data_IF_115510823942
#
_entry.id   IF_115510823942
#
_cell.length_a   1.000
_cell.length_b   1.000
_cell.length_c   1.000
_cell.angle_alpha   90.00
_cell.angle_beta   90.00
_cell.angle_gamma   90.00
#
_symmetry.space_group_name_H-M   'P 1'
#
loop_
_entity.id
_entity.type
_entity.pdbx_description
1 polymer ?
#
# COMPACT_ATOMS: atom_id res chain seq x y z
N UNK A 1 4.59 13.54 -3.42
CA UNK A 1 5.37 12.36 -4.57
C UNK A 1 6.56 11.63 -3.48
N UNK A 2 6.49 11.14 -2.27
CA UNK A 2 7.20 10.15 -1.50
C UNK A 2 6.15 8.77 -1.46
N UNK A 3 4.71 9.07 -1.59
CA UNK A 3 4.14 8.03 -1.33
C UNK A 3 3.33 6.95 -2.45
N UNK A 4 3.82 7.45 -3.69
CA UNK A 4 3.24 6.35 -4.55
C UNK A 4 4.16 5.18 -4.85
N UNK A 5 5.63 5.12 -4.39
CA UNK A 5 6.18 4.38 -4.89
C UNK A 5 6.34 3.23 -3.56
N UNK A 6 6.23 3.80 -2.38
CA UNK A 6 5.96 2.92 -1.32
C UNK A 6 4.46 2.05 -1.31
N UNK A 7 3.29 2.79 -1.53
CA UNK A 7 2.34 1.78 -2.05
C UNK A 7 2.54 0.86 -3.19
N UNK A 8 2.57 1.31 -4.15
CA UNK A 8 3.27 0.44 -5.12
C UNK A 8 4.09 -0.91 -5.25
N UNK A 9 4.84 -0.61 -4.28
CA UNK A 9 5.90 -1.77 -3.35
C UNK A 9 4.98 -2.48 -2.47
N UNK A 10 4.04 -1.92 -1.62
CA UNK A 10 3.21 -3.08 -0.86
C UNK A 10 2.30 -3.69 -1.56
N UNK A 11 1.35 -3.44 -2.82
CA UNK A 11 0.62 -3.83 -3.47
C UNK A 11 1.46 -4.56 -4.57
N UNK A 12 2.89 -4.48 -5.33
CA UNK A 12 3.91 -5.66 -5.30
C UNK A 12 3.99 -6.44 -4.60
N UNK A 13 4.16 -6.10 -3.43
CA UNK A 13 4.81 -7.30 -2.66
C UNK A 13 3.55 -8.15 -1.85
N UNK A 14 2.44 -7.73 -1.75
CA UNK A 14 1.03 -8.71 -1.87
C UNK A 14 1.19 -9.77 -3.60
N UNK A 15 0.93 -8.89 -4.67
CA UNK A 15 1.10 -9.74 -5.70
C UNK A 15 2.54 -10.81 -5.68
N UNK A 16 3.07 -10.46 -5.17
CA UNK A 16 4.32 -11.43 -5.15
C UNK A 16 3.86 -12.37 -4.14
N UNK A 17 3.88 -12.71 -3.25
CA UNK A 17 3.09 -13.14 -2.27
C UNK A 17 1.78 -14.10 -2.89
N UNK A 18 0.67 -13.61 -3.84
CA UNK A 18 -0.17 -14.52 -4.25
C UNK A 18 0.44 -15.22 -5.56
N UNK A 19 1.81 -14.94 -6.32
CA UNK A 19 2.06 -15.81 -6.85
C UNK A 19 2.62 -16.90 -6.21
N UNK A 20 3.76 -16.52 -5.31
CA UNK A 20 4.32 -17.30 -4.42
C UNK A 20 3.75 -18.64 -3.98
N UNK A 21 2.51 -17.93 -3.40
CA UNK A 21 1.48 -18.73 -2.68
C UNK A 21 2.01 -19.20 -0.94
N UNK A 22 1.18 -20.04 -0.59
CA UNK A 22 1.42 -20.16 0.58
C UNK A 22 0.26 -19.31 1.63
N UNK A 23 0.13 -19.16 3.20
CA UNK A 23 -0.64 -18.85 3.86
C UNK A 23 -0.59 -17.35 3.34
N UNK A 24 -1.80 -16.35 3.25
CA UNK A 24 -1.48 -15.32 3.46
C UNK A 24 -3.38 -14.71 3.65
N UNK A 25 -3.02 -13.09 4.59
CA UNK A 25 -3.65 -12.88 5.23
C UNK A 25 -3.90 -11.30 4.70
N UNK A 26 -4.53 -10.72 3.40
CA UNK A 26 -4.65 -9.48 2.91
C UNK A 26 -5.80 -8.43 3.78
N UNK A 27 -5.30 -7.10 4.32
CA UNK A 27 -6.55 -6.32 4.38
C UNK A 27 -6.29 -5.44 3.72
N UNK A 28 -7.37 -5.16 3.49
CA UNK A 28 -7.70 -3.63 1.85
C UNK A 28 -8.49 -2.94 2.67
N UNK A 29 -8.98 -2.31 2.07
CA UNK A 29 -10.58 -1.10 1.72
C UNK A 29 -11.36 -1.35 0.76
N UNK A 30 -12.29 -1.30 1.09
CA UNK A 30 -13.53 -1.98 0.01
C UNK A 30 -13.03 -0.46 -1.16
N UNK A 31 -12.55 0.53 -1.09
CA UNK A 31 -12.25 1.19 -2.38
C UNK A 31 -11.07 0.74 -3.03
N UNK A 32 -10.45 -0.02 -2.98
CA UNK A 32 -9.32 -1.21 -3.54
C UNK A 32 -10.18 -1.81 -4.36
N UNK A 33 -10.88 -2.15 -4.12
CA UNK A 33 -11.43 -3.70 -4.21
C UNK A 33 -12.45 -3.18 -5.66
N UNK A 34 -12.88 -1.89 -5.31
CA UNK A 34 -13.40 -0.91 -6.84
C UNK A 34 -12.56 -0.95 -7.53
N UNK A 35 -11.42 -0.73 -7.89
CA UNK A 35 -10.41 -0.57 -8.67
C UNK A 35 -10.45 -2.13 -9.81
N UNK A 36 -10.38 -2.05 -11.21
CA UNK A 36 -9.97 -2.78 -11.82
C UNK A 36 -8.31 -3.31 -11.87
N UNK A 37 -7.84 -4.08 -12.28
CA UNK A 37 -6.51 -4.65 -12.08
C UNK A 37 -6.17 -5.34 -13.58
N UNK A 38 -4.82 -5.97 -13.79
CA UNK A 38 -4.39 -6.64 -14.83
C UNK A 38 -4.81 -8.05 -14.22
N UNK A 39 -4.97 -8.42 -15.25
CA UNK A 39 -4.88 -10.24 -14.89
C UNK A 39 -4.02 -10.61 -14.41
N UNK A 40 -3.84 -11.99 -13.21
CA UNK A 40 -2.84 -12.30 -12.75
C UNK A 40 -1.77 -12.61 -13.60
N UNK A 41 -2.06 -14.19 -14.30
CA UNK A 41 -1.45 -14.18 -15.38
C UNK A 41 -0.47 -13.35 -16.08
N UNK A 42 -1.11 -12.81 -16.46
CA UNK A 42 0.00 -11.34 -17.18
C UNK A 42 1.04 -11.09 -16.36
N UNK A 43 0.96 -10.85 -15.04
CA UNK A 43 1.87 -10.63 -13.85
C UNK A 43 2.90 -11.82 -13.48
N UNK A 44 2.42 -12.87 -13.58
CA UNK A 44 2.75 -14.32 -13.41
C UNK A 44 3.98 -14.64 -14.77
N UNK A 45 3.26 -14.50 -16.07
CA UNK A 45 4.45 -14.64 -17.46
C UNK A 45 5.63 -13.60 -17.43
N UNK A 46 5.56 -12.57 -16.82
CA UNK A 46 6.53 -11.55 -16.20
C UNK A 46 7.15 -11.62 -15.33
N UNK A 47 7.21 -12.78 -14.32
CA UNK A 47 7.98 -12.88 -13.50
C UNK A 47 9.26 -13.39 -14.00
N UNK A 48 10.64 -12.97 -13.85
CA UNK A 48 11.41 -13.24 -14.92
C UNK A 48 12.53 -13.61 -13.73
N UNK A 49 12.82 -15.04 -14.33
CA UNK A 49 14.56 -16.01 -13.56
C UNK A 49 15.23 -15.71 -13.72
N UNK A 50 16.52 -15.74 -13.61
CA UNK A 50 17.83 -16.13 -13.67
C UNK A 50 18.67 -17.07 -12.55
N UNK A 51 19.31 -18.26 -13.56
CA UNK A 51 19.87 -18.86 -12.34
C UNK A 51 21.11 -18.55 -12.75
N UNK A 52 22.05 -19.18 -11.83
CA UNK A 52 23.46 -19.31 -12.02
C UNK A 52 23.60 -20.47 -13.64
N UNK A 53 24.32 -20.59 -13.92
CA UNK A 53 25.44 -21.47 -15.25
C UNK A 53 24.13 -21.23 -16.34
N UNK A 54 22.92 -20.44 -16.63
CA UNK A 54 22.42 -20.14 -17.54
C UNK A 54 22.89 -19.07 -18.39
N UNK A 55 21.92 -19.64 -19.64
CA UNK A 55 21.99 -18.30 -21.21
C UNK A 55 21.12 -17.42 -20.64
N UNK A 56 21.65 -15.80 -20.79
CA UNK A 56 20.67 -14.53 -20.69
C UNK A 56 21.91 -13.87 -21.86
N UNK A 57 20.42 -13.22 -22.69
CA UNK A 57 20.65 -12.01 -23.44
C UNK A 57 20.78 -10.84 -22.53
N UNK A 58 20.91 -9.87 -22.39
CA UNK A 58 21.33 -8.68 -22.01
C UNK A 58 20.51 -7.64 -23.11
N UNK A 59 20.44 -7.99 -23.93
CA UNK A 59 19.42 -6.98 -24.60
C UNK A 59 18.01 -7.23 -24.47
N UNK A 60 18.00 -8.36 -24.63
CA UNK A 60 16.13 -8.89 -24.39
C UNK A 60 15.75 -9.02 -23.17
N UNK A 61 17.21 -8.69 -22.11
CA UNK A 61 16.34 -8.82 -20.77
C UNK A 61 16.27 -6.88 -20.67
N UNK A 62 17.17 -6.57 -21.10
CA UNK A 62 16.81 -4.99 -20.67
C UNK A 62 15.29 -4.29 -21.34
N UNK A 63 14.98 -5.02 -22.62
CA UNK A 63 13.42 -4.89 -23.03
C UNK A 63 12.26 -5.76 -22.38
N UNK A 64 12.52 -6.61 -21.64
CA UNK A 64 12.07 -7.21 -20.74
C UNK A 64 11.67 -6.28 -19.48
N UNK A 65 12.94 -5.85 -18.87
CA UNK A 65 13.04 -5.12 -17.29
C UNK A 65 12.09 -4.19 -17.99
N UNK A 66 12.76 -3.36 -19.14
CA UNK A 66 11.17 -2.11 -19.17
C UNK A 66 9.74 -2.01 -19.36
N UNK A 67 9.39 -2.99 -20.48
CA UNK A 67 8.24 -3.63 -20.40
C UNK A 67 7.52 -3.82 -18.55
N UNK A 68 8.54 -4.20 -17.66
CA UNK A 68 8.07 -4.49 -16.68
C UNK A 68 7.96 -3.44 -15.73
N UNK A 69 8.33 -2.19 -16.23
CA UNK A 69 8.31 -1.00 -15.81
C UNK A 69 9.53 -0.61 -15.42
N UNK A 70 10.24 -1.00 -15.34
CA UNK A 70 11.84 -0.51 -14.72
C UNK A 70 11.97 0.51 -15.21
N UNK A 71 13.03 1.39 -14.51
CA UNK A 71 13.93 2.44 -15.57
C UNK A 71 15.78 2.32 -15.47
N UNK A 72 16.07 2.28 -16.88
CA UNK A 72 16.79 2.34 -17.22
C UNK A 72 18.01 3.35 -16.70
N UNK A 73 19.08 3.07 -16.01
CA UNK A 73 19.78 3.93 -15.53
C UNK A 73 21.58 3.53 -15.79
N UNK A 74 22.24 4.82 -15.12
CA UNK A 74 23.85 4.38 -15.32
C UNK A 74 24.21 3.65 -14.23
N UNK A 75 23.78 3.93 -13.00
CA UNK A 75 23.67 2.88 -11.64
C UNK A 75 22.87 2.93 -10.81
N UNK A 76 22.45 1.71 -10.19
CA UNK A 76 21.46 1.61 -9.73
C UNK A 76 20.86 2.41 -8.47
N UNK A 77 20.47 3.04 -7.81
CA UNK A 77 20.58 3.97 -6.62
C UNK A 77 18.62 3.63 -5.88
N UNK A 78 18.03 3.52 -6.54
CA UNK A 78 16.58 3.03 -5.92
C UNK A 78 15.75 1.56 -6.62
N UNK A 79 15.09 1.50 -5.94
CA UNK A 79 13.83 0.18 -6.36
C UNK A 79 13.46 0.49 -7.66
N UNK A 80 13.24 -0.46 -8.80
CA UNK A 80 12.29 -0.37 -9.77
C UNK A 80 13.43 0.12 -10.83
N UNK A 81 14.79 0.18 -10.47
CA UNK A 81 16.29 0.52 -11.59
C UNK A 81 16.75 -0.30 -11.68
N UNK A 82 17.49 -0.87 -13.32
CA UNK A 82 18.31 -1.54 -13.36
C UNK A 82 19.32 -0.90 -14.40
N UNK A 83 20.51 -1.23 -14.57
CA UNK A 83 21.66 -0.76 -15.02
C UNK A 83 22.67 -2.06 -15.94
N UNK A 84 22.56 -1.67 -17.26
CA UNK A 84 23.83 -2.64 -17.67
C UNK A 84 24.99 -2.12 -18.17
N UNK A 85 26.40 -2.31 -17.98
CA UNK A 85 27.50 -1.71 -17.54
C UNK A 85 28.34 -3.05 -18.00
N UNK A 86 29.05 -3.34 -19.19
CA UNK A 86 29.51 -4.37 -20.14
C UNK A 86 28.61 -6.10 -19.84
N UNK A 87 29.61 -6.61 -19.26
CA UNK A 87 28.77 -7.92 -19.14
C UNK A 87 27.74 -8.12 -17.58
N UNK A 88 27.51 -7.54 -17.09
CA UNK A 88 27.01 -6.94 -16.18
C UNK A 88 25.56 -6.19 -15.74
N UNK A 89 24.96 -6.46 -15.51
CA UNK A 89 23.15 -6.12 -15.09
C UNK A 89 23.06 -6.11 -13.81
N UNK A 90 23.33 -4.91 -12.94
CA UNK A 90 22.45 -4.88 -11.48
C UNK A 90 21.11 -4.31 -11.99
N UNK A 91 20.29 -4.85 -11.16
CA UNK A 91 18.56 -4.84 -10.91
C UNK A 91 18.07 -4.56 -9.68
N UNK A 92 17.47 -3.57 -9.17
CA UNK A 92 16.81 -3.19 -7.77
C UNK A 92 14.89 -3.90 -8.02
N UNK A 93 14.71 -5.13 -7.41
CA UNK A 93 13.59 -5.53 -7.75
C UNK A 93 12.71 -4.72 -6.04
N UNK A 94 11.46 -3.91 -6.94
CA UNK A 94 10.62 -3.38 -6.16
C UNK A 94 10.05 -3.83 -4.62
N UNK A 95 10.16 -4.98 -4.58
CA UNK A 95 9.75 -5.80 -3.16
C UNK A 95 11.11 -6.36 -1.91
N UNK A 96 12.21 -6.32 -2.77
CA UNK A 96 13.19 -6.80 -2.42
C UNK A 96 13.83 -5.59 -1.64
N UNK A 97 14.84 -6.25 -0.46
CA UNK A 97 15.56 -5.42 0.54
C UNK A 97 16.82 -4.44 0.14
N UNK A 98 17.96 -5.33 -0.68
CA UNK A 98 18.77 -5.17 -1.47
C UNK A 98 18.56 -5.76 -2.77
N UNK A 99 19.53 -4.91 -4.10
CA UNK A 99 19.61 -4.77 -5.16
C UNK A 99 20.48 -6.32 -5.89
N UNK A 100 20.55 -6.67 -6.63
CA UNK A 100 21.01 -7.84 -7.45
C UNK A 100 21.92 -7.58 -8.65
N UNK A 101 23.05 -7.97 -8.30
CA UNK A 101 24.60 -8.03 -9.76
C UNK A 101 24.45 -9.41 -10.46
N UNK A 102 24.33 -8.95 -11.48
CA UNK A 102 24.64 -10.40 -12.69
C UNK A 102 25.72 -10.71 -12.86
N UNK A 103 26.56 -11.02 -12.88
CA UNK A 103 27.91 -11.33 -14.00
C UNK A 103 28.00 -12.01 -14.96
N UNK A 104 28.44 -11.62 -16.20
CA UNK A 104 28.03 -12.71 -17.37
C UNK A 104 29.31 -12.82 -18.06
N UNK A 105 29.89 -14.45 -18.14
CA UNK A 105 30.56 -14.52 -19.10
C UNK A 105 30.29 -14.80 -20.41
N UNK A 106 30.31 -13.75 -21.68
CA UNK A 106 29.29 -13.83 -23.09
C UNK A 106 28.30 -13.95 -22.45
N UNK A 107 27.84 -14.96 -22.53
CA UNK A 107 25.69 -15.25 -22.73
C UNK A 107 25.33 -15.81 -21.66
N UNK A 108 26.45 -16.24 -20.38
CA UNK A 108 26.66 -16.96 -19.36
C UNK A 108 26.41 -16.74 -18.47
N UNK A 109 25.63 -16.91 -17.65
CA UNK A 109 25.27 -16.43 -15.76
C UNK A 109 27.04 -16.88 -15.25
N UNK A 110 27.49 -15.80 -15.08
CA UNK A 110 28.79 -16.54 -14.18
C UNK A 110 28.78 -16.96 -12.46
N UNK A 111 28.08 -15.47 -12.42
CA UNK A 111 27.59 -15.05 -10.80
C UNK A 111 26.49 -14.22 -10.52
N UNK A 112 25.95 -14.61 -8.99
CA UNK A 112 24.89 -14.01 -9.09
C UNK A 112 24.91 -13.47 -7.31
N UNK A 113 24.57 -11.96 -7.22
CA UNK A 113 25.19 -11.41 -5.52
C UNK A 113 24.17 -10.94 -5.84
N UNK A 114 23.69 -10.62 -4.14
CA UNK A 114 22.95 -9.24 -3.62
C UNK A 114 24.27 -8.07 -3.39
N UNK A 115 23.95 -7.06 -3.42
CA UNK A 115 24.77 -5.94 -3.18
C UNK A 115 24.75 -4.92 -2.04
N UNK A 116 25.42 -3.85 -1.33
CA UNK A 116 24.60 -2.54 -0.83
C UNK A 116 24.86 -1.92 -1.77
N UNK A 117 23.49 -0.89 -1.59
CA UNK A 117 23.48 0.19 -2.41
C UNK A 117 24.13 1.36 -2.51
N UNK A 118 24.78 1.64 -1.02
CA UNK A 118 25.78 2.60 -0.66
C UNK A 118 27.23 3.02 -1.02
N UNK A 119 28.05 1.20 -0.81
CA UNK A 119 29.27 1.07 -1.10
C UNK A 119 29.29 0.33 -2.28
N UNK A 120 28.16 -0.27 -3.04
CA UNK A 120 28.04 -0.85 -4.28
C UNK A 120 28.67 -2.08 -4.33
N UNK A 121 28.93 -2.76 -3.08
CA UNK A 121 29.55 -4.00 -2.81
C UNK A 121 29.08 -4.96 -2.88
N UNK A 122 29.45 -6.57 -3.17
CA UNK A 122 28.58 -7.68 -2.57
C UNK A 122 28.55 -7.68 -1.33
N UNK A 123 27.28 -8.17 -1.23
CA UNK A 123 26.53 -8.75 0.16
C UNK A 123 26.62 -10.39 -0.13
N UNK A 124 25.69 -10.94 -0.51
CA UNK A 124 25.83 -12.74 -0.73
C UNK A 124 26.14 -13.38 -1.67
N UNK A 125 26.48 -14.14 -1.83
CA UNK A 125 26.27 -15.35 -3.05
C UNK A 125 25.08 -15.56 -3.02
N UNK A 126 24.39 -15.55 -4.73
CA UNK A 126 23.10 -15.88 -4.83
C UNK A 126 22.78 -17.69 -6.09
N UNK A 127 22.42 -18.69 -5.49
CA UNK A 127 21.94 -19.34 -7.24
C UNK A 127 21.02 -19.13 -7.90
N UNK A 128 20.05 -17.92 -7.58
CA UNK A 128 18.64 -17.97 -8.14
C UNK A 128 18.18 -16.41 -7.74
N UNK A 129 18.27 -15.83 -8.78
CA UNK A 129 17.30 -14.87 -8.68
C UNK A 129 15.67 -14.84 -9.01
N UNK A 130 14.89 -14.60 -8.88
CA UNK A 130 13.52 -13.92 -9.22
C UNK A 130 13.50 -12.37 -9.10
N UNK A 131 12.95 -11.60 -10.35
CA UNK A 131 12.50 -10.60 -10.43
C UNK A 131 11.02 -10.22 -10.99
N UNK A 132 10.42 -9.54 -10.25
CA UNK A 132 9.22 -9.39 -9.99
C UNK A 132 8.31 -7.58 -11.33
N UNK A 133 7.63 -7.27 -11.76
CA UNK A 133 7.28 -6.26 -12.42
C UNK A 133 7.40 -5.14 -11.08
N UNK A 134 8.03 -3.68 -11.45
CA UNK A 134 8.07 -2.51 -11.11
C UNK A 134 6.65 -1.99 -11.08
N UNK A 135 6.13 -2.14 -11.90
CA UNK A 135 4.52 -1.52 -12.16
C UNK A 135 3.72 -2.22 -11.89
N UNK A 136 2.49 -2.32 -11.62
CA UNK A 136 0.94 -2.73 -11.63
C UNK A 136 0.47 -2.78 -13.05
N UNK A 137 1.09 -2.33 -13.80
CA UNK A 137 0.66 -2.78 -15.32
C UNK A 137 1.70 -2.76 -16.39
N UNK A 138 1.87 -3.58 -16.87
CA UNK A 138 2.95 -4.63 -18.10
C UNK A 138 2.31 -3.82 -19.34
N UNK A 139 3.13 -3.05 -20.21
CA UNK A 139 3.48 -2.15 -21.59
C UNK A 139 4.61 -3.11 -22.60
N UNK A 140 3.48 -4.28 -22.84
CA UNK A 140 4.71 -4.82 -23.94
C UNK A 140 4.24 -3.54 -24.96
N UNK A 141 4.98 -3.81 -26.00
CA UNK A 141 5.09 -2.85 -27.54
C UNK A 141 4.19 -2.70 -27.86
N UNK A 142 3.48 -3.85 -28.55
CA UNK A 142 2.50 -4.04 -29.38
C UNK A 142 0.96 -3.47 -28.32
N UNK A 143 1.00 -4.01 -27.32
CA UNK A 143 -0.34 -3.26 -26.62
C UNK A 143 0.04 -1.81 -26.07
N UNK A 144 1.17 -1.32 -25.87
CA UNK A 144 1.20 -0.20 -25.71
C UNK A 144 1.07 0.61 -26.80
N UNK A 145 1.65 0.46 -27.89
CA UNK A 145 0.78 1.03 -29.10
C UNK A 145 -0.70 1.22 -29.69
N UNK A 146 -1.04 0.15 -28.99
CA UNK A 146 -2.85 -0.05 -29.56
C UNK A 146 -3.32 0.91 -28.90
N UNK A 147 -3.05 0.93 -27.31
CA UNK A 147 -3.42 1.71 -26.36
C UNK A 147 -3.52 3.32 -26.86
N UNK A 148 -2.71 3.71 -27.07
CA UNK A 148 -2.12 4.86 -27.78
C UNK A 148 -2.83 5.38 -28.82
N UNK A 149 -2.98 3.93 -29.80
CA UNK A 149 -3.93 4.57 -30.87
C UNK A 149 -5.62 4.80 -30.53
N UNK A 150 -6.00 4.30 -29.55
CA UNK A 150 -7.47 3.93 -29.03
C UNK A 150 -7.22 5.47 -28.03
N UNK A 151 -6.26 6.15 -27.20
CA UNK A 151 -6.67 7.47 -26.53
C UNK A 151 -6.88 8.27 -27.90
N UNK A 152 -5.58 8.82 -28.31
CA UNK A 152 -5.10 9.55 -29.90
C UNK A 152 -6.81 9.41 -30.88
N UNK A 153 -7.07 8.17 -30.88
CA UNK A 153 -8.72 8.41 -31.91
C UNK A 153 -9.45 8.68 -30.73
N UNK A 154 -9.65 8.66 -29.13
CA UNK A 154 -10.63 9.49 -28.69
C UNK A 154 -10.52 10.89 -28.72
N UNK A 155 -9.03 11.41 -28.51
CA UNK A 155 -9.17 12.77 -28.05
C UNK A 155 -9.42 13.90 -29.18
N UNK A 156 -9.08 13.06 -30.38
CA UNK A 156 -9.28 13.54 -31.76
C UNK A 156 -10.70 13.67 -32.03
N UNK A 157 -12.12 13.12 -31.32
CA UNK A 157 -13.10 13.00 -31.67
C UNK A 157 -14.02 14.01 -30.34
N UNK A 158 -13.25 14.08 -29.25
CA UNK A 158 -13.64 14.96 -28.37
C UNK A 158 -13.04 16.59 -28.36
N UNK A 159 -11.90 16.71 -29.14
CA UNK A 159 -11.05 17.83 -29.39
C UNK A 159 -12.04 18.36 -30.33
N UNK A 160 -12.55 17.77 -31.48
CA UNK A 160 -13.16 18.10 -32.28
C UNK A 160 -14.94 18.85 -31.77
N UNK A 161 -15.08 18.00 -31.03
CA UNK A 161 -16.76 18.22 -30.30
C UNK A 161 -16.17 19.67 -29.38
N UNK A 162 -15.69 19.68 -28.76
CA UNK A 162 -15.08 20.59 -27.84
C UNK A 162 -14.83 22.34 -28.75
N UNK A 163 -14.56 21.96 -30.36
CA UNK A 163 -14.26 23.24 -30.85
C UNK A 163 -15.48 23.54 -31.77
N UNK A 164 -16.40 22.16 -32.15
CA UNK A 164 -17.49 22.84 -32.71
C UNK A 164 -19.22 23.46 -31.24
N UNK A 165 -18.83 23.74 -30.17
CA UNK A 165 -19.20 23.66 -29.35
C UNK A 165 -18.37 25.29 -28.31
N UNK A 166 -17.36 25.78 -29.64
CA UNK A 166 -16.84 27.12 -28.96
C UNK A 166 -16.15 26.87 -27.64
N UNK A 167 -15.31 25.51 -26.94
CA UNK A 167 -15.13 25.25 -25.81
C UNK A 167 -13.86 25.24 -26.34
N UNK A 168 -12.86 26.00 -26.77
CA UNK A 168 -11.85 26.00 -27.40
C UNK A 168 -10.31 25.99 -26.33
N UNK A 169 -10.51 26.66 -24.62
CA UNK A 169 -9.65 26.72 -24.18
C UNK A 169 -9.41 24.91 -23.39
N UNK A 170 -10.95 24.07 -23.44
CA UNK A 170 -10.81 22.88 -22.78
C UNK A 170 -10.43 21.66 -24.09
N UNK A 171 -10.79 22.06 -25.68
CA UNK A 171 -9.74 21.34 -26.52
C UNK A 171 -8.65 21.10 -26.35
N UNK A 172 -8.19 22.74 -25.93
CA UNK A 172 -6.75 22.74 -26.31
C UNK A 172 -5.55 21.74 -24.96
N UNK A 173 -6.51 21.94 -24.08
CA UNK A 173 -5.83 21.30 -22.62
C UNK A 173 -6.08 20.29 -22.77
N UNK A 174 -7.16 19.19 -23.79
CA UNK A 174 -7.32 17.89 -23.90
C UNK A 174 -6.09 17.33 -24.70
N UNK A 175 -5.42 18.29 -25.78
CA UNK A 175 -5.19 17.86 -26.72
C UNK A 175 -3.83 17.99 -26.40
N UNK A 176 -3.14 18.93 -25.43
CA UNK A 176 -1.77 19.19 -24.58
C UNK A 176 -1.64 17.71 -24.08
N UNK A 177 -2.81 17.29 -23.16
CA UNK A 177 -2.72 16.80 -21.93
C UNK A 177 -2.49 15.05 -22.82
N UNK A 178 -2.86 15.06 -24.12
CA UNK A 178 -2.92 13.58 -24.60
C UNK A 178 -1.38 13.43 -25.15
N UNK A 179 -1.42 14.72 -26.16
CA UNK A 179 0.53 14.70 -26.78
C UNK A 179 1.70 14.34 -25.38
N UNK A 180 1.81 14.60 -24.79
CA UNK A 180 2.37 14.82 -23.29
C UNK A 180 2.31 13.32 -22.89
N UNK A 181 1.42 12.56 -23.14
CA UNK A 181 1.11 11.47 -22.56
C UNK A 181 1.79 10.66 -23.58
N UNK A 182 1.64 10.27 -24.63
CA UNK A 182 1.93 9.72 -25.73
C UNK A 182 3.44 10.11 -25.88
N UNK A 183 4.10 11.55 -26.15
CA UNK A 183 5.61 11.40 -25.92
C UNK A 183 6.27 10.48 -24.63
N UNK A 184 5.62 10.91 -23.00
CA UNK A 184 6.24 9.89 -22.23
C UNK A 184 5.64 8.53 -22.16
N UNK A 185 5.31 7.93 -23.02
CA UNK A 185 4.83 6.38 -23.07
C UNK A 185 5.53 6.17 -24.40
N UNK A 186 6.28 6.82 -25.34
CA UNK A 186 7.01 6.43 -26.59
C UNK A 186 8.28 6.09 -25.97
N UNK A 187 8.49 7.35 -24.80
CA UNK A 187 10.05 7.47 -24.49
C UNK A 187 10.35 6.75 -23.48
N UNK A 188 9.35 6.05 -22.93
CA UNK A 188 9.82 5.10 -21.90
C UNK A 188 9.93 5.57 -20.59
N UNK A 189 9.95 6.86 -20.63
CA UNK A 189 9.87 8.18 -19.38
C UNK A 189 8.93 7.38 -18.18
N UNK A 190 9.26 7.80 -17.17
CA UNK A 190 8.58 7.61 -15.68
C UNK A 190 7.10 7.66 -16.28
N UNK A 191 6.35 7.01 -16.30
CA UNK A 191 4.90 6.71 -16.56
C UNK A 191 4.08 6.90 -15.40
N UNK A 192 3.96 8.16 -14.67
CA UNK A 192 3.20 8.90 -13.92
C UNK A 192 1.99 8.45 -14.61
N UNK A 193 0.78 8.02 -13.63
CA UNK A 193 -0.66 7.69 -14.04
C UNK A 193 -1.60 7.00 -14.87
N UNK A 194 -0.55 6.25 -15.83
CA UNK A 194 -1.35 5.43 -16.69
C UNK A 194 -2.00 4.26 -16.29
N UNK A 195 -2.58 4.56 -15.08
CA UNK A 195 -2.99 3.39 -13.99
C UNK A 195 -4.92 4.21 -14.50
N UNK A 196 -4.83 5.71 -14.82
CA UNK A 196 -6.23 5.98 -15.00
C UNK A 196 -6.20 5.82 -16.82
N UNK A 197 -5.56 5.07 -17.21
CA UNK A 197 -6.11 4.34 -18.68
C UNK A 197 -6.21 3.41 -18.59
N UNK A 198 -6.09 2.17 -17.46
CA UNK A 198 -5.78 0.72 -17.97
C UNK A 198 -6.69 0.17 -19.37
N UNK A 199 -8.00 1.06 -18.76
CA UNK A 199 -9.05 0.35 -19.78
C UNK A 199 -8.57 0.59 -21.36
N UNK A 200 -7.80 1.68 -22.03
CA UNK A 200 -7.24 1.55 -23.16
C UNK A 200 -6.38 0.73 -23.57
N UNK A 201 -5.08 0.38 -22.51
CA UNK A 201 -4.67 -0.91 -22.90
C UNK A 201 -4.80 -1.98 -22.29
N UNK A 202 -5.69 -2.35 -21.46
CA UNK A 202 -6.06 -3.82 -21.62
C UNK A 202 -7.91 -3.48 -21.16
N UNK A 203 -8.44 -5.05 -22.33
CA UNK A 203 -9.86 -4.68 -22.51
C UNK A 203 -10.24 -6.06 -21.47
N UNK A 204 -9.51 -6.51 -21.23
CA UNK A 204 -9.75 -7.97 -20.60
C UNK A 204 -8.72 -7.46 -18.81
N UNK A 205 -9.72 -6.85 -18.29
CA UNK A 205 -8.87 -6.22 -16.30
C UNK A 205 -10.23 -7.05 -15.58
N UNK A 206 -9.97 -6.96 -14.51
CA UNK A 206 -9.98 -7.84 -13.26
C UNK A 206 -10.24 -7.44 -12.14
N UNK A 207 -11.16 -7.82 -11.24
CA UNK A 207 -11.21 -7.46 -9.90
C UNK A 207 -10.20 -8.24 -9.25
N UNK A 208 -9.51 -7.54 -8.18
CA UNK A 208 -8.29 -7.90 -6.86
C UNK A 208 -9.59 -9.08 -6.38
N UNK A 209 -10.23 -9.09 -6.30
CA UNK A 209 -11.43 -10.84 -5.84
C UNK A 209 -11.06 -11.63 -6.92
N UNK A 210 -10.60 -11.92 -7.72
CA UNK A 210 -10.87 -13.17 -8.48
C UNK A 210 -9.00 -13.45 -8.78
N UNK A 211 -8.25 -12.73 -8.07
CA UNK A 211 -6.72 -13.70 -7.71
C UNK A 211 -6.87 -14.73 -6.64
N UNK A 212 -8.38 -14.79 -5.70
CA UNK A 212 -8.35 -15.33 -4.66
C UNK A 212 -9.40 -16.78 -5.20
N UNK A 213 -10.05 -16.48 -6.47
CA UNK A 213 -11.17 -17.46 -7.00
C UNK A 213 -10.13 -18.48 -7.29
N UNK A 214 -8.97 -19.21 -7.29
CA UNK A 214 -8.25 -20.48 -8.68
C UNK A 214 -8.00 -21.11 -6.97
N UNK A 215 -7.89 -20.64 -5.72
CA UNK A 215 -7.00 -20.69 -4.94
C UNK A 215 -5.76 -20.43 -4.81
N UNK A 216 -5.25 -20.10 -3.77
CA UNK A 216 -4.06 -19.50 -3.40
C UNK A 216 -3.13 -20.75 -3.65
N UNK A 217 -2.55 -20.85 -4.53
CA UNK A 217 -1.13 -21.91 -4.59
C UNK A 217 -1.57 -22.51 -6.02
N UNK A 218 -2.92 -23.24 -6.96
CA UNK A 218 -3.19 -24.18 -7.54
C UNK A 218 -2.30 -24.05 -8.53
N UNK A 219 -1.43 -23.60 -9.00
CA UNK A 219 -0.43 -23.14 -9.72
C UNK A 219 0.18 -24.03 -10.01
N UNK A 220 0.60 -24.82 -8.63
CA UNK A 220 1.74 -25.42 -8.42
C UNK A 220 1.51 -26.98 -8.27
N UNK A 221 0.58 -27.86 -8.34
CA UNK A 221 0.20 -28.95 -8.77
C UNK A 221 -0.90 -28.89 -9.94
N UNK A 222 -0.71 -29.54 -11.06
CA UNK A 222 -0.92 -29.65 -12.10
C UNK A 222 -2.72 -30.50 -12.20
N UNK A 223 -3.50 -29.82 -11.19
CA UNK A 223 -4.60 -30.55 -10.68
C UNK A 223 -5.89 -29.68 -11.80
N UNK A 224 -6.28 -30.05 -12.44
CA UNK A 224 -7.60 -29.68 -12.90
C UNK A 224 -8.83 -29.21 -12.02
N UNK A 225 -9.01 -27.82 -12.00
CA UNK A 225 -9.85 -26.92 -11.34
C UNK A 225 -10.89 -28.01 -11.79
N UNK A 226 -12.14 -28.78 -11.27
CA UNK A 226 -13.38 -29.17 -11.60
C UNK A 226 -13.75 -28.12 -10.75
N UNK A 227 -15.56 -27.88 -11.78
CA UNK A 227 -16.22 -27.30 -10.60
C UNK A 227 -16.84 -27.30 -9.83
N UNK A 228 -16.41 -27.14 -8.79
CA UNK A 228 -16.48 -27.69 -7.07
C UNK A 228 -15.88 -27.26 -6.49
N UNK A 229 -14.59 -27.10 -6.78
CA UNK A 229 -13.22 -26.31 -5.45
C UNK A 229 -13.82 -25.31 -5.07
N UNK A 230 -14.11 -25.40 -3.66
CA UNK A 230 -14.69 -24.43 -2.54
C UNK A 230 -13.57 -23.20 -2.88
N UNK A 231 -13.57 -22.21 -3.26
CA UNK A 231 -12.39 -20.83 -2.97
C UNK A 231 -11.77 -21.28 -2.07
N UNK A 232 -10.43 -21.19 -1.84
CA UNK A 232 -9.99 -21.82 -0.64
C UNK A 232 -9.31 -20.21 0.87
N UNK A 233 -10.27 -18.67 0.41
CA UNK A 233 -9.89 -17.79 0.21
C UNK A 233 -11.49 -17.29 1.11
N UNK A 234 -11.68 -17.07 2.92
CA UNK A 234 -12.41 -16.61 3.35
C UNK A 234 -12.23 -15.01 3.50
N UNK A 235 -13.43 -14.30 2.90
CA UNK A 235 -13.61 -12.75 3.21
C UNK A 235 -13.68 -12.42 4.57
N UNK A 236 -13.54 -11.40 5.41
CA UNK A 236 -13.57 -10.87 6.66
C UNK A 236 -14.40 -9.19 6.20
N UNK A 237 -15.31 -8.85 6.64
CA UNK A 237 -16.03 -7.58 6.19
C UNK A 237 -16.56 -6.97 7.53
N UNK A 238 -15.21 -5.94 8.20
CA UNK A 238 -15.55 -5.53 9.64
C UNK A 238 -16.64 -4.51 9.34
N UNK A 239 -17.53 -3.91 10.04
CA UNK A 239 -18.56 -3.16 9.72
C UNK A 239 -19.10 -3.54 8.50
N UNK A 240 -19.90 -4.08 8.25
CA UNK A 240 -20.55 -3.94 6.68
C UNK A 240 -21.62 -2.97 6.48
N UNK A 241 -21.78 -2.15 6.89
CA UNK A 241 -22.64 -0.84 7.08
C UNK A 241 -21.57 0.15 6.77
N UNK A 242 -20.49 0.27 7.30
CA UNK A 242 -19.66 1.25 7.05
C UNK A 242 -18.78 1.42 5.85
N UNK A 243 -18.60 -0.13 5.48
CA UNK A 243 -18.11 -0.98 3.85
C UNK A 243 -18.94 -0.07 2.91
N UNK A 244 -20.04 -0.28 3.34
CA UNK A 244 -20.99 0.24 2.03
C UNK A 244 -21.28 1.60 1.88
N UNK A 245 -21.31 2.56 3.04
CA UNK A 245 -21.55 3.79 2.84
C UNK A 245 -20.05 4.93 2.66
N UNK A 246 -19.04 3.91 2.95
CA UNK A 246 -17.56 4.25 1.99
C UNK A 246 -17.66 3.86 0.84
N UNK A 247 -18.14 2.81 0.08
CA UNK A 247 -18.45 2.22 -0.91
C UNK A 247 -18.93 3.38 -2.03
N UNK A 248 -20.14 3.95 -1.70
CA UNK A 248 -21.23 4.76 -2.15
C UNK A 248 -20.53 6.17 -1.96
N UNK A 249 -20.20 6.81 -0.97
CA UNK A 249 -19.64 7.69 -0.59
C UNK A 249 -18.46 7.97 -2.44
N UNK A 250 -17.43 7.14 -2.22
CA UNK A 250 -16.57 6.90 -3.04
C UNK A 250 -16.62 6.66 -4.56
N UNK A 251 -17.52 6.28 -4.76
CA UNK A 251 -18.69 5.89 -6.21
C UNK A 251 -19.12 7.34 -6.63
N UNK A 252 -19.52 7.91 -5.93
CA UNK A 252 -20.21 9.48 -5.81
C UNK A 252 -19.47 10.26 -5.78
N UNK A 253 -17.90 10.45 -5.40
CA UNK A 253 -17.22 11.91 -5.49
C UNK A 253 -16.13 11.51 -6.82
N UNK A 254 -16.13 10.50 -7.13
CA UNK A 254 -15.48 9.89 -8.35
C UNK A 254 -16.22 10.19 -9.37
N UNK A 255 -17.31 9.56 -9.64
CA UNK A 255 -18.25 10.06 -10.33
C UNK A 255 -18.21 11.83 -10.75
N UNK A 256 -18.65 12.09 -9.60
CA UNK A 256 -18.77 14.21 -9.84
C UNK A 256 -17.54 14.41 -10.20
N UNK A 257 -16.09 14.21 -9.54
CA UNK A 257 -14.75 14.70 -9.84
C UNK A 257 -14.41 14.29 -11.28
N UNK A 258 -15.03 13.46 -12.13
CA UNK A 258 -14.66 12.58 -13.50
C UNK A 258 -15.50 13.47 -14.08
N UNK A 259 -16.86 13.53 -14.19
CA UNK A 259 -18.00 14.39 -15.06
C UNK A 259 -17.59 15.89 -14.82
N UNK A 260 -16.63 16.42 -13.81
CA UNK A 260 -16.39 18.25 -14.12
C UNK A 260 -14.95 17.92 -14.83
N UNK A 261 -14.23 16.94 -14.77
CA UNK A 261 -12.95 16.82 -14.91
C UNK A 261 -12.87 16.50 -16.73
N UNK A 262 -13.79 15.64 -17.09
CA UNK A 262 -14.01 15.66 -18.39
C UNK A 262 -14.56 16.71 -19.41
N UNK A 263 -15.86 17.37 -18.64
CA UNK A 263 -16.29 18.87 -19.19
C UNK A 263 -15.46 20.32 -19.37
N UNK A 264 -14.24 19.92 -17.98
CA UNK A 264 -13.19 20.90 -17.93
C UNK A 264 -12.21 20.33 -19.13
N UNK A 265 -12.07 19.21 -19.96
CA UNK A 265 -10.97 18.34 -21.25
C UNK A 265 -9.64 18.21 -20.07
N UNK A 266 -9.37 18.05 -19.01
CA UNK A 266 -8.52 17.44 -18.24
C UNK A 266 -8.33 15.59 -18.08
N UNK A 267 -9.67 15.23 -18.60
CA UNK A 267 -9.30 13.76 -18.84
C UNK A 267 -10.13 13.31 -20.13
N UNK A 268 -10.09 12.00 -20.39
CA UNK A 268 -10.96 11.43 -21.33
C UNK A 268 -11.92 10.79 -21.43
N UNK A 269 -13.46 10.71 -21.85
CA UNK A 269 -14.24 10.02 -21.68
C UNK A 269 -14.14 8.40 -20.98
N UNK A 270 -13.48 7.80 -22.06
CA UNK A 270 -12.88 6.69 -21.39
C UNK A 270 -12.16 6.49 -20.42
N UNK A 271 -11.56 7.48 -19.31
CA UNK A 271 -11.35 7.55 -17.99
C UNK A 271 -12.24 7.56 -17.02
N UNK A 272 -13.42 7.18 -17.09
CA UNK A 272 -14.73 7.21 -16.01
C UNK A 272 -15.47 5.98 -15.73
N UNK A 273 -14.73 4.86 -16.68
CA UNK A 273 -15.32 3.36 -16.33
C UNK A 273 -13.99 3.08 -15.69
N UNK A 274 -13.52 4.12 -14.98
CA UNK A 274 -12.10 3.02 -13.99
C UNK A 274 -12.12 2.46 -13.08
N UNK A 275 -13.88 2.54 -12.41
CA UNK A 275 -14.35 2.10 -10.89
C UNK A 275 -15.49 1.17 -11.47
N UNK A 276 -15.31 -0.16 -10.34
CA UNK A 276 -16.41 -0.65 -10.59
C UNK A 276 -17.63 0.09 -9.43
N UNK A 277 -18.35 0.09 -10.08
CA UNK A 277 -19.43 0.37 -9.09
C UNK A 277 -19.64 -0.24 -7.27
N UNK A 278 -20.72 0.15 -6.42
CA UNK A 278 -20.40 -0.47 -5.30
C UNK A 278 -20.95 -2.08 -5.22
N UNK A 279 -22.31 -2.03 -5.82
CA UNK A 279 -22.59 -2.90 -5.99
C UNK A 279 -22.55 -3.78 -6.55
N UNK A 280 -21.96 -3.25 -7.69
CA UNK A 280 -20.97 -4.43 -8.61
C UNK A 280 -19.62 -5.17 -8.19
N UNK A 281 -19.10 -4.09 -7.32
CA UNK A 281 -18.49 -4.79 -5.74
C UNK A 281 -18.79 -5.82 -5.42
N UNK A 282 -19.83 -5.66 -4.80
CA UNK A 282 -20.43 -6.50 -3.85
C UNK A 282 -20.99 -7.55 -4.43
N UNK A 283 -21.40 -7.79 -5.84
CA UNK A 283 -21.93 -8.75 -6.37
C UNK A 283 -20.55 -9.88 -7.17
N UNK A 284 -18.61 -8.67 -6.91
CA UNK A 284 -18.11 -9.74 -7.10
C UNK A 284 -17.57 -10.56 -6.18
N UNK A 285 -17.77 -9.79 -4.78
CA UNK A 285 -17.51 -10.27 -3.71
C UNK A 285 -18.38 -11.67 -3.71
N UNK A 286 -19.46 -11.94 -3.72
CA UNK A 286 -20.57 -12.95 -3.37
C UNK A 286 -19.92 -14.89 -3.77
N UNK A 287 -18.50 -14.47 -4.59
CA UNK A 287 -17.70 -15.51 -5.39
C UNK A 287 -17.13 -16.19 -4.27
N UNK A 288 -17.00 -15.39 -3.11
CA UNK A 288 -15.89 -16.23 -1.75
C UNK A 288 -17.20 -16.30 -0.37
N UNK A 289 -16.11 -17.66 0.39
CA UNK A 289 -16.92 -17.27 1.71
C UNK A 289 -16.95 -16.42 2.33
N UNK A 290 -17.91 -15.43 3.11
CA UNK A 290 -17.90 -13.99 4.00
C UNK A 290 -18.06 -14.39 5.24
N UNK A 291 -17.52 -13.64 5.78
CA UNK A 291 -18.23 -13.51 7.70
C UNK A 291 -18.39 -12.05 7.49
N UNK A 292 -18.94 -11.93 8.04
CA UNK A 292 -19.63 -10.36 9.04
C UNK A 292 -18.97 -10.16 9.99
N UNK A 293 -18.69 -9.36 10.55
CA UNK A 293 -18.14 -8.86 11.92
C UNK A 293 -19.01 -7.25 11.86
N UNK A 294 -19.72 -7.35 12.72
CA UNK A 294 -20.45 -6.23 13.42
C UNK A 294 -21.17 -6.07 14.98
N UNK A 295 -20.88 -4.80 15.91
CA UNK A 295 -21.09 -4.85 17.01
C UNK A 295 -22.95 -5.23 16.61
N UNK A 296 -23.41 -4.15 16.05
CA UNK A 296 -25.34 -4.00 15.64
C UNK A 296 -25.16 -4.32 13.65
N UNK A 297 -25.90 -5.35 14.20
CA UNK A 297 -26.40 -6.31 12.85
C UNK A 297 -27.41 -5.23 11.90
N UNK A 298 -26.95 -4.87 10.39
CA UNK A 298 -27.84 -4.15 9.82
C UNK A 298 -29.38 -4.79 9.29
N UNK A 299 -29.98 -3.81 9.15
CA UNK A 299 -31.28 -4.44 8.59
C UNK A 299 -31.51 -5.10 7.20
N UNK A 300 -31.82 -6.11 7.07
CA UNK A 300 -31.37 -7.42 5.73
C UNK A 300 -31.84 -6.80 4.09
N UNK A 301 -32.89 -5.59 4.20
CA UNK A 301 -33.53 -5.04 3.13
C UNK A 301 -32.48 -4.08 2.95
N UNK A 302 -31.11 -3.21 3.43
CA UNK A 302 -30.53 -2.71 3.37
C UNK A 302 -29.00 -2.92 3.34
N UNK A 303 -28.64 -4.44 3.38
CA UNK A 303 -27.60 -5.17 3.61
C UNK A 303 -27.40 -5.83 2.54
N UNK A 304 -27.08 -4.93 1.10
CA UNK A 304 -26.36 -6.09 0.28
C UNK A 304 -25.28 -7.08 0.95
N UNK A 305 -24.85 -6.85 2.15
CA UNK A 305 -24.00 -8.16 2.58
C UNK A 305 -24.84 -9.29 3.15
N UNK A 306 -26.04 -9.13 3.14
CA UNK A 306 -26.77 -10.03 4.46
C UNK A 306 -26.48 -11.49 4.58
N UNK A 307 -26.13 -12.20 5.73
CA UNK A 307 -25.67 -13.17 6.21
C UNK A 307 -26.65 -14.04 6.18
N UNK A 308 -26.20 -15.50 5.83
CA UNK A 308 -27.25 -16.76 5.75
C UNK A 308 -27.47 -17.29 7.46
N UNK A 309 -26.61 -16.71 8.23
CA UNK A 309 -26.47 -17.06 9.49
C UNK A 309 -25.98 -15.85 10.32
N UNK A 310 -26.86 -15.60 11.76
CA UNK A 310 -26.25 -14.37 12.12
C UNK A 310 -25.96 -15.24 14.08
N UNK A 311 -24.85 -15.35 14.34
CA UNK A 311 -23.87 -15.86 15.38
C UNK A 311 -23.58 -14.50 16.45
N UNK A 312 -24.22 -14.38 17.83
CA UNK A 312 -24.12 -13.00 18.70
C UNK A 312 -22.94 -13.69 19.57
N UNK A 313 -21.79 -13.19 19.93
CA UNK A 313 -20.88 -13.02 20.91
C UNK A 313 -20.81 -12.70 21.95
N UNK A 314 -21.37 -12.38 23.07
CA UNK A 314 -20.98 -11.64 24.27
C UNK A 314 -19.57 -11.26 24.12
N UNK A 315 -19.14 -10.04 24.44
CA UNK A 315 -18.34 -9.25 24.49
C UNK A 315 -18.41 -7.86 25.25
N UNK A 316 -17.38 -7.22 25.84
CA UNK A 316 -18.14 -5.90 26.25
C UNK A 316 -16.59 -5.53 26.67
N UNK A 317 -16.60 -4.17 26.29
CA UNK A 317 -15.15 -3.18 26.63
C UNK A 317 -15.02 -2.92 27.89
N UNK A 318 -13.85 -2.84 28.08
CA UNK A 318 -13.22 -2.27 29.14
C UNK A 318 -13.11 -0.81 29.38
N UNK A 319 -13.96 -0.56 31.01
CA UNK A 319 -13.63 0.82 30.71
C UNK A 319 -11.94 1.56 31.30
N UNK A 320 -11.77 2.42 30.83
CA UNK A 320 -10.20 2.98 31.09
C UNK A 320 -9.97 2.72 32.74
N UNK A 321 -8.79 3.14 32.89
CA UNK A 321 -8.84 2.78 34.94
C UNK A 321 -7.51 4.65 34.66
N UNK A 322 -7.18 5.11 33.82
CA UNK A 322 -6.74 6.58 33.51
C UNK A 322 -5.37 6.31 34.70
N UNK A 323 -4.91 6.10 34.70
CA UNK A 323 -3.54 5.99 35.42
C UNK A 323 -3.67 5.40 37.16
N UNK A 324 -4.91 4.86 37.50
CA UNK A 324 -5.76 4.51 38.43
C UNK A 324 -5.18 2.84 38.69
N UNK A 325 -3.98 2.47 39.05
CA UNK A 325 -3.60 1.17 39.53
C UNK A 325 -4.14 0.42 41.02
N UNK A 326 -5.01 1.27 41.32
CA UNK A 326 -5.41 0.55 42.79
C UNK A 326 -6.71 0.20 41.91
N UNK A 327 -7.34 0.96 41.22
CA UNK A 327 -8.95 0.29 40.19
C UNK A 327 -8.48 -1.07 39.68
N UNK A 328 -7.51 -0.94 38.58
CA UNK A 328 -6.72 -1.84 38.05
C UNK A 328 -6.48 -3.57 39.28
N UNK A 329 -5.54 -3.32 40.38
CA UNK A 329 -5.52 -3.98 41.66
C UNK A 329 -6.73 -4.49 41.73
N UNK A 330 -7.75 -4.16 42.43
CA UNK A 330 -9.13 -4.14 42.73
C UNK A 330 -9.68 -4.81 41.60
N UNK A 331 -9.65 -4.81 40.49
CA UNK A 331 -10.82 -5.70 39.07
C UNK A 331 -9.83 -6.97 39.28
N UNK A 332 -8.50 -6.89 39.21
CA UNK A 332 -7.92 -7.98 39.23
C UNK A 332 -8.02 -9.18 40.14
N UNK A 333 -8.17 -8.57 41.58
CA UNK A 333 -8.89 -9.75 42.26
C UNK A 333 -9.64 -10.21 42.32
N UNK A 334 -10.99 -9.19 41.88
CA UNK A 334 -12.15 -10.37 41.67
C UNK A 334 -12.23 -10.82 40.16
N UNK A 335 -11.50 -10.49 39.23
CA UNK A 335 -11.49 -11.36 38.39
C UNK A 335 -11.00 -13.13 39.04
N UNK A 336 -9.53 -12.65 39.50
CA UNK A 336 -8.69 -13.54 40.02
C UNK A 336 -9.76 -14.48 41.03
N UNK A 337 -10.85 -13.79 41.95
CA UNK A 337 -11.75 -14.79 42.84
C UNK A 337 -13.00 -15.19 41.79
N UNK A 338 -13.04 -14.45 40.50
CA UNK A 338 -14.39 -15.34 40.03
C UNK A 338 -13.76 -16.04 38.79
N UNK A 339 -12.48 -16.66 38.70
CA UNK A 339 -12.22 -17.65 37.80
C UNK A 339 -11.41 -17.06 36.55
N UNK A 340 -11.66 -16.15 36.30
CA UNK A 340 -11.51 -15.44 34.59
C UNK A 340 -9.75 -15.28 35.09
N UNK A 341 -9.59 -16.09 33.40
CA UNK A 341 -8.35 -16.10 32.19
C UNK A 341 -7.85 -14.79 31.94
N UNK A 342 -6.85 -14.02 32.61
CA UNK A 342 -6.92 -12.34 32.70
C UNK A 342 -5.80 -12.59 31.77
N UNK A 343 -5.65 -11.39 30.51
CA UNK A 343 -4.00 -11.33 29.72
C UNK A 343 -4.25 -9.84 29.65
N UNK A 344 -2.98 -9.07 30.36
CA UNK A 344 -2.56 -8.22 29.82
C UNK A 344 -1.32 -7.80 29.26
N UNK A 345 -1.65 -7.03 27.90
CA UNK A 345 -0.66 -6.76 26.82
C UNK A 345 0.32 -5.36 26.71
N UNK A 346 1.27 -5.18 26.37
CA UNK A 346 1.93 -4.56 26.83
C UNK A 346 2.82 -4.41 25.40
N UNK A 347 2.86 -2.99 24.87
CA UNK A 347 3.80 -2.86 23.47
C UNK A 347 5.04 -2.56 23.61
N UNK A 348 5.57 -3.00 25.21
CA UNK A 348 7.35 -3.57 25.31
C UNK A 348 7.48 -4.34 26.39
N UNK A 349 8.67 -5.58 25.49
CA UNK A 349 8.74 -6.21 26.70
C UNK A 349 9.26 -6.33 27.87
N UNK A 350 9.92 -5.48 27.94
CA UNK A 350 10.39 -4.94 30.05
C UNK A 350 9.17 -4.18 30.60
N UNK A 351 8.26 -3.44 29.75
CA UNK A 351 7.18 -3.19 31.07
C UNK A 351 6.65 -3.94 30.87
N UNK A 352 6.03 -4.91 29.90
CA UNK A 352 5.39 -6.80 30.24
C UNK A 352 5.98 -7.01 31.46
N UNK A 353 7.32 -7.07 31.44
CA UNK A 353 7.77 -8.41 32.47
C UNK A 353 7.81 -7.36 33.74
N UNK A 354 8.09 -5.45 33.78
CA UNK A 354 7.93 -4.94 35.12
C UNK A 354 6.47 -5.00 35.51
N UNK A 355 5.62 -4.91 35.40
CA UNK A 355 4.22 -4.72 35.00
C UNK A 355 3.78 -6.41 36.37
N UNK A 356 4.55 -7.13 35.81
CA UNK A 356 4.49 -8.24 37.05
C UNK A 356 4.98 -8.25 38.16
N UNK A 357 5.56 -7.61 38.72
CA UNK A 357 6.64 -6.99 39.87
C UNK A 357 5.61 -5.93 40.55
N UNK A 358 4.90 -5.31 39.67
CA UNK A 358 4.32 -4.15 40.07
C UNK A 358 2.90 -4.61 41.19
N UNK A 359 2.32 -5.98 40.14
CA UNK A 359 1.17 -6.19 40.66
C UNK A 359 1.64 -7.57 41.66
N UNK A 360 2.59 -8.24 41.73
CA UNK A 360 2.91 -9.26 42.82
C UNK A 360 3.56 -8.37 44.06
N UNK A 361 4.05 -6.65 44.25
CA UNK A 361 4.11 -6.12 45.09
C UNK A 361 2.66 -5.67 45.81
N UNK A 362 1.46 -5.79 44.96
CA UNK A 362 0.01 -5.38 45.19
C UNK A 362 -0.62 -6.61 45.57
N UNK A 363 -0.20 -7.90 45.98
CA UNK A 363 -0.68 -9.17 46.89
C UNK A 363 -1.36 -9.60 44.93
N UNK A 364 -0.73 -9.22 43.93
CA UNK A 364 -1.39 -9.87 42.54
C UNK A 364 -0.53 -10.95 42.34
N UNK A 365 -0.87 -12.52 42.51
CA UNK A 365 0.17 -13.54 41.53
C UNK A 365 0.04 -13.61 40.06
N UNK A 366 1.02 -13.21 39.55
CA UNK A 366 0.85 -12.99 37.90
C UNK A 366 2.45 -13.25 37.32
N UNK A 367 2.64 -13.52 35.85
CA UNK A 367 3.47 -14.00 35.56
C UNK A 367 3.42 -13.43 33.89
N UNK A 368 5.05 -13.18 33.46
CA UNK A 368 5.19 -13.04 31.89
C UNK A 368 5.47 -14.32 31.25
N UNK A 369 4.91 -14.58 29.66
CA UNK A 369 5.16 -15.57 29.21
C UNK A 369 5.31 -14.86 27.82
N UNK A 370 6.65 -15.49 27.03
CA UNK A 370 7.53 -15.44 26.41
C UNK A 370 6.70 -16.54 25.00
N UNK A 371 5.73 -17.52 25.10
CA UNK A 371 4.80 -18.14 24.08
C UNK A 371 4.12 -17.61 23.84
N UNK A 372 3.66 -17.52 22.50
CA UNK A 372 2.71 -16.68 21.94
C UNK A 372 1.32 -17.54 22.37
N UNK A 373 1.17 -18.65 22.14
CA UNK A 373 0.27 -19.91 22.20
C UNK A 373 0.06 -19.96 23.72
N UNK A 374 0.58 -20.03 24.73
CA UNK A 374 0.15 -19.95 25.98
C UNK A 374 -0.98 -19.22 26.43
N UNK A 375 -2.09 -20.00 26.64
CA UNK A 375 -3.27 -19.63 26.73
C UNK A 375 -3.52 -19.26 28.92
N UNK A 376 -3.91 -18.84 29.10
CA UNK A 376 -4.16 -18.52 30.68
C UNK A 376 -4.95 -19.20 31.23
N UNK A 377 -4.86 -20.18 32.11
CA UNK A 377 -5.54 -20.78 33.19
C UNK A 377 -7.19 -19.82 33.97
N UNK A 378 -7.63 -20.88 34.07
CA UNK A 378 -8.78 -20.10 34.93
C UNK A 378 -8.24 -19.44 36.27
N UNK A 379 -8.25 -18.08 36.52
CA UNK A 379 -8.02 -17.61 38.06
C UNK A 379 -6.31 -17.18 37.74
N UNK A 380 -5.41 -17.39 36.59
CA UNK A 380 -4.40 -17.09 36.17
C UNK A 380 -4.63 -15.71 36.10
N UNK A 381 -3.51 -14.50 35.96
CA UNK A 381 -3.45 -13.67 35.35
C UNK A 381 -2.01 -13.43 34.78
N UNK A 382 -1.86 -13.14 33.10
CA UNK A 382 -0.78 -13.49 32.21
C UNK A 382 -0.20 -12.01 31.45
N UNK A 383 0.95 -11.63 31.58
CA UNK A 383 1.18 -10.29 31.07
C UNK A 383 2.27 -10.94 29.39
N UNK A 384 2.02 -10.29 28.57
CA UNK A 384 2.46 -10.92 26.88
C UNK A 384 3.06 -9.23 26.72
N UNK A 385 3.76 -9.43 25.48
CA UNK A 385 4.44 -8.76 24.79
C UNK A 385 3.10 -8.52 23.33
N UNK A 386 2.41 -7.45 23.66
CA UNK A 386 1.18 -7.08 21.93
C UNK A 386 0.81 -6.00 22.47
N UNK A 387 0.29 -5.49 21.28
CA UNK A 387 -0.38 -4.40 21.41
C UNK A 387 -2.51 -4.57 20.71
N UNK A 388 -3.21 -3.94 21.22
CA UNK A 388 -4.80 -3.97 20.94
C UNK A 388 -4.71 -2.32 21.17
N UNK A 389 -6.08 -1.90 20.75
CA UNK A 389 -6.28 -0.29 20.89
C UNK A 389 -7.21 0.13 22.46
N UNK A 390 -8.38 -1.25 22.77
CA UNK A 390 -8.79 -1.01 23.68
C UNK A 390 -8.74 -2.69 24.60
N UNK A 391 -8.82 -2.76 25.69
CA UNK A 391 -9.20 -4.02 26.49
C UNK A 391 -11.06 -4.42 26.28
N UNK A 392 -11.19 -5.62 26.26
CA UNK A 392 -12.25 -6.62 26.65
C UNK A 392 -12.42 -7.83 27.22
N UNK A 393 -13.53 -7.67 27.47
CA UNK A 393 -13.94 -9.12 28.07
C UNK A 393 -14.85 -10.24 27.45
N UNK A 394 -14.81 -11.26 27.11
CA UNK A 394 -15.68 -12.54 26.88
C UNK A 394 -16.11 -13.29 28.32
N UNK A 395 -17.36 -12.64 28.93
CA UNK A 395 -18.39 -13.15 30.54
C UNK A 395 -18.14 -14.44 30.12
N UNK A 396 -19.15 -15.40 29.07
CA UNK A 396 -19.50 -16.61 28.48
C UNK A 396 -18.20 -17.55 29.01
N UNK A 397 -16.51 -17.09 28.87
CA UNK A 397 -15.90 -17.80 29.09
C UNK A 397 -14.75 -17.46 29.66
N UNK A 398 -15.25 -16.38 30.72
CA UNK A 398 -14.48 -15.95 31.29
C UNK A 398 -13.26 -15.41 31.19
N UNK A 399 -13.11 -14.52 30.21
CA UNK A 399 -12.03 -14.43 29.52
C UNK A 399 -11.68 -12.27 29.36
N UNK A 400 -10.82 -12.11 30.25
CA UNK A 400 -10.66 -10.82 30.21
C UNK A 400 -9.09 -10.24 29.13
N UNK A 401 -9.06 -9.34 28.62
CA UNK A 401 -7.89 -8.95 27.83
C UNK A 401 -7.54 -7.33 28.21
N UNK A 402 -6.80 -7.09 29.14
CA UNK A 402 -6.60 -5.70 29.35
C UNK A 402 -5.51 -4.96 28.88
N UNK A 403 -5.80 -3.91 27.64
CA UNK A 403 -4.33 -2.94 27.64
C UNK A 403 -3.75 -2.60 28.06
N UNK A 404 -2.55 -2.11 27.98
CA UNK A 404 -1.25 -1.51 28.53
C UNK A 404 -2.11 0.31 28.58
N UNK A 405 -2.77 0.71 27.48
CA UNK A 405 -3.45 1.78 26.97
C UNK A 405 -4.71 2.04 28.02
N UNK A 406 -5.47 0.55 28.33
CA UNK A 406 -6.29 1.17 29.55
C UNK A 406 -5.86 1.50 30.64
N UNK A 407 -5.09 0.77 31.47
CA UNK A 407 -3.94 1.05 32.61
C UNK A 407 -3.22 2.38 32.51
N UNK A 408 -3.04 2.80 31.66
CA UNK A 408 -2.02 3.85 31.71
C UNK A 408 -2.35 4.51 30.14
N UNK A 409 -2.82 5.67 30.74
CA UNK A 409 -3.35 6.67 29.51
C UNK A 409 -2.14 7.14 28.68
N UNK A 410 -2.19 6.85 27.19
CA UNK A 410 -1.01 7.33 26.98
C UNK A 410 -0.80 9.34 27.13
N UNK A 411 -0.02 8.84 27.14
CA UNK A 411 0.72 10.64 26.88
C UNK A 411 0.72 10.84 25.68
N UNK A 412 -0.41 11.48 25.00
CA UNK A 412 -0.28 11.51 23.66
C UNK A 412 1.08 12.49 23.50
N UNK A 413 1.90 11.85 22.76
CA UNK A 413 3.09 12.34 22.31
C UNK A 413 2.09 13.65 21.39
N UNK A 414 2.83 14.82 21.92
CA UNK A 414 2.04 16.01 21.30
C UNK A 414 2.66 15.86 19.72
N UNK A 415 1.79 15.73 18.81
CA UNK A 415 2.02 15.10 17.57
C UNK A 415 2.65 16.77 17.39
N UNK A 416 4.30 16.45 16.80
CA UNK A 416 4.97 17.30 16.69
C UNK A 416 4.33 18.18 15.32
N UNK A 417 3.86 19.28 15.63
CA UNK A 417 2.99 20.08 15.07
C UNK A 417 3.87 19.78 13.60
N UNK A 418 3.56 19.47 12.59
CA UNK A 418 3.88 19.25 11.30
C UNK A 418 3.81 20.91 10.98
N UNK A 419 5.54 21.45 10.91
CA UNK A 419 5.18 22.89 10.49
C UNK A 419 4.58 22.93 9.51
N UNK A 420 3.36 24.09 9.60
CA UNK A 420 2.40 24.17 7.79
C UNK A 420 3.25 24.74 7.02
N UNK A 421 3.54 23.28 5.88
CA UNK A 421 4.57 24.28 4.95
C UNK A 421 3.39 25.05 3.61
N UNK A 422 3.25 26.14 4.59
CA UNK A 422 3.14 27.46 3.42
C UNK A 422 3.81 27.17 2.27
N UNK A 423 3.22 27.07 1.20
CA UNK A 423 3.94 26.70 0.19
C UNK A 423 4.72 27.43 -0.33
N UNK A 424 6.43 27.29 -0.03
CA UNK A 424 7.51 27.77 -0.81
C UNK A 424 8.77 26.52 0.09
N UNK A 425 9.88 26.62 -0.94
CA UNK A 425 11.27 26.05 -0.58
C UNK A 425 11.57 26.95 0.32
N UNK A 426 12.46 25.89 1.68
CA UNK A 426 12.81 26.71 2.60
C UNK A 426 14.19 27.05 1.57
N UNK A 427 14.80 28.11 1.70
CA UNK A 427 16.24 28.73 1.17
C UNK A 427 16.98 27.99 2.45
N UNK A 428 17.80 27.43 1.54
CA UNK A 428 19.22 26.97 2.57
C UNK A 428 20.67 27.48 2.52
N UNK A 429 20.38 28.33 1.74
CA UNK A 429 21.34 29.47 1.44
C UNK A 429 21.31 30.65 0.29
N UNK A 430 22.37 31.71 0.20
CA UNK A 430 21.72 32.65 -0.68
C UNK A 430 21.82 32.21 -1.54
N UNK A 431 22.84 32.03 -2.12
CA UNK A 431 23.17 30.59 -3.61
C UNK A 431 21.72 30.48 -4.17
N UNK A 432 20.71 30.06 -3.51
CA UNK A 432 19.70 29.59 -4.24
C UNK A 432 18.84 30.72 -4.67
N UNK A 433 19.07 31.97 -4.46
CA UNK A 433 18.02 33.49 -4.72
C UNK A 433 18.60 34.05 -5.91
N UNK A 434 17.84 34.29 -6.86
CA UNK A 434 18.21 35.08 -7.99
C UNK A 434 17.33 36.26 -8.10
N UNK A 435 18.16 37.60 -8.00
CA UNK A 435 17.75 39.07 -7.94
C UNK A 435 16.03 39.14 -8.75
N UNK A 436 15.07 39.60 -8.06
CA UNK A 436 14.28 39.28 -8.54
C UNK A 436 13.65 38.39 -8.15
N UNK A 437 13.61 37.41 -7.20
CA UNK A 437 12.69 36.63 -6.26
C UNK A 437 12.11 37.03 -5.32
N UNK A 438 10.16 36.10 -5.43
CA UNK A 438 9.53 36.73 -4.19
C UNK A 438 9.85 36.02 -2.84
N UNK A 439 10.42 36.17 -1.56
CA UNK A 439 11.16 35.42 -0.72
C UNK A 439 9.95 35.97 0.47
N UNK A 440 9.62 35.32 1.39
CA UNK A 440 8.81 35.57 2.71
C UNK A 440 9.80 35.59 4.09
N UNK A 441 9.92 36.99 4.49
CA UNK A 441 10.71 37.36 5.76
C UNK A 441 9.83 36.94 7.07
N UNK A 442 10.18 36.11 8.46
CA UNK A 442 9.22 36.06 8.96
C UNK A 442 8.08 37.00 9.67
N UNK A 443 9.33 38.31 10.19
CA UNK A 443 8.69 39.30 10.71
C UNK A 443 8.00 40.43 9.49
N UNK A 444 8.44 40.43 8.83
CA UNK A 444 8.27 41.25 7.66
C UNK A 444 7.42 40.78 6.07
N UNK A 445 6.95 39.31 6.18
CA UNK A 445 6.22 39.69 5.22
C UNK A 445 6.67 39.18 3.73
N UNK A 446 5.79 39.46 2.67
CA UNK A 446 6.81 39.31 1.66
C UNK A 446 7.40 39.93 0.51
N UNK A 447 8.54 40.10 0.37
CA UNK A 447 9.01 40.93 -0.02
C UNK A 447 9.98 40.07 -1.77
N UNK A 448 10.74 41.43 -2.27
CA UNK A 448 11.73 40.63 -3.49
C UNK A 448 12.81 41.23 -3.18
N UNK A 449 14.01 40.07 -3.29
CA UNK A 449 15.29 39.91 -3.59
C UNK A 449 16.09 40.75 -3.99
N UNK A 450 16.38 41.58 -3.65
CA UNK A 450 17.48 42.56 -4.40
C UNK A 450 19.37 42.50 -4.54
N UNK A 451 19.27 41.36 -4.05
CA UNK A 451 20.94 40.62 -3.99
C UNK A 451 21.48 41.18 -2.87
N UNK A 452 22.91 41.09 -2.10
CA UNK A 452 23.64 40.90 -1.39
C UNK A 452 24.71 42.55 -1.37
N UNK A 453 24.41 43.66 -0.72
CA UNK A 453 24.98 44.48 -0.45
C UNK A 453 25.97 44.69 1.00
N UNK A 454 27.79 45.07 0.77
CA UNK A 454 28.12 44.68 1.82
C UNK A 454 28.26 46.09 2.49
N UNK A 455 28.29 46.26 3.62
CA UNK A 455 28.06 47.63 4.66
C UNK A 455 29.00 47.63 5.46
N UNK A 456 29.94 48.90 5.39
CA UNK A 456 30.70 49.25 6.70
C UNK A 456 30.17 49.44 7.84
N UNK A 457 30.00 48.89 8.91
CA UNK A 457 30.24 49.50 10.29
C UNK A 457 31.16 49.70 10.98
N UNK A 458 31.06 50.73 11.66
CA UNK A 458 32.54 50.40 12.96
C UNK A 458 34.00 49.67 12.37
N UNK A 459 33.95 49.95 11.33
CA UNK A 459 35.76 49.97 10.21
C UNK A 459 35.65 48.09 10.54
N UNK A 460 34.25 47.40 10.38
CA UNK A 460 34.14 46.17 10.40
C UNK A 460 33.80 45.92 9.04
N UNK A 461 33.98 45.38 7.82
CA UNK A 461 32.98 44.83 7.10
C UNK A 461 32.12 43.34 6.98
N UNK A 462 30.50 43.53 7.57
CA UNK A 462 29.76 42.73 7.19
C UNK A 462 29.14 42.53 6.28
#
# INVERSE_FOLDING_TARGET
DIHGNEITRERMRCLRRLIEGGELTVITTFSALMTPQIPLSVVKKHVFSVEKEKQLELSETARKLAEMGYEKVYQVEAPGQFAIRGDILDVFDLTEENPYRIELFGDEVESLRSFDLMSQRSIEPLDQVRIYPASEMILEEDRSQRGIEKITAEAQQVVERFRKEMKTEQAHRLDEMVKELVEQVEQQSKKANLESFIHYFYEDTVSFLEYFKSGIGAASAGTKAGAGARTAACLFIDEAGHVLEQGRAVEEEFRQSMIHRAEQGYILPGQMDLLYGTEETVAKLSVLRRVLLCEIPMPKDRNLFAPEKEISIGARSLAPYNNSFERLVHDLKQYKKEKYRVLILSGSRTRAKRLVDDLRDNGIESFYSEDPQRVPQPGEIMTYYGRILKGFEYPEIRFAVISESDIFTEHVKKKRKKKKHTGGQAISGFSDLKIGDYVIHEDHGLGIYRGIEKIVVDRVAR
#
